data_IF_487374369723
#
_entry.id   IF_487374369723
#
_cell.length_a   1.000
_cell.length_b   1.000
_cell.length_c   1.000
_cell.angle_alpha   90.00
_cell.angle_beta   90.00
_cell.angle_gamma   90.00
#
_symmetry.space_group_name_H-M   'P 1'
#
loop_
_entity.id
_entity.type
_entity.pdbx_description
1 polymer ?
#
# COMPACT_ATOMS: atom_id res chain seq x y z
N UNK A 1 13.75 3.07 9.66
CA UNK A 1 13.73 1.58 8.88
C UNK A 1 14.25 0.82 7.55
N UNK A 2 14.29 -0.55 7.48
CA UNK A 2 14.88 -1.27 5.98
C UNK A 2 13.34 -1.62 6.04
N UNK A 3 12.81 -1.48 4.40
CA UNK A 3 11.85 -1.95 3.68
C UNK A 3 11.84 -3.23 4.26
N UNK A 4 12.60 -4.04 3.92
CA UNK A 4 12.58 -5.63 4.21
C UNK A 4 11.95 -6.19 5.63
N UNK A 5 12.42 -4.86 6.81
CA UNK A 5 12.41 -5.02 8.45
C UNK A 5 11.08 -5.95 8.25
N UNK A 6 9.56 -5.34 7.51
CA UNK A 6 8.33 -5.82 7.67
C UNK A 6 8.01 -7.12 7.21
N UNK A 7 9.16 -7.89 6.71
CA UNK A 7 8.88 -9.44 6.65
C UNK A 7 9.32 -9.94 7.69
N UNK A 8 9.77 -9.73 8.66
CA UNK A 8 10.34 -10.15 9.90
C UNK A 8 9.37 -9.67 11.32
N UNK A 9 7.78 -9.34 11.01
CA UNK A 9 7.33 -9.24 11.78
C UNK A 9 7.16 -10.71 12.34
N UNK A 10 7.36 -10.74 13.98
CA UNK A 10 6.53 -12.39 14.14
C UNK A 10 5.43 -12.19 14.84
N UNK A 11 5.17 -11.35 15.69
CA UNK A 11 4.22 -10.94 16.96
C UNK A 11 3.58 -9.66 16.51
N UNK A 12 2.61 -9.11 17.78
CA UNK A 12 1.63 -8.24 17.58
C UNK A 12 2.67 -6.87 18.57
N UNK A 13 3.53 -7.00 18.96
CA UNK A 13 4.02 -6.22 19.67
C UNK A 13 5.03 -5.26 18.75
N UNK A 14 5.95 -6.27 18.16
CA UNK A 14 7.17 -5.84 17.01
C UNK A 14 5.98 -5.51 15.90
N UNK A 15 4.82 -5.71 15.60
CA UNK A 15 4.02 -5.11 14.58
C UNK A 15 3.46 -3.81 14.62
N UNK A 16 2.94 -3.51 16.03
CA UNK A 16 2.76 -2.37 16.89
C UNK A 16 3.67 -1.17 16.74
N UNK A 17 4.78 -1.56 16.84
CA UNK A 17 6.21 -0.85 16.92
C UNK A 17 6.38 -0.30 15.46
N UNK A 18 6.01 -1.82 14.35
CA UNK A 18 7.03 -1.12 13.20
C UNK A 18 5.54 -0.36 12.56
N UNK A 19 4.83 -0.42 12.80
CA UNK A 19 3.20 0.24 12.44
C UNK A 19 3.75 1.58 12.72
N UNK A 20 3.58 1.80 14.11
CA UNK A 20 4.08 3.33 14.33
C UNK A 20 5.40 4.10 13.46
N UNK A 21 6.60 3.19 13.44
CA UNK A 21 7.66 3.79 12.67
C UNK A 21 7.46 4.37 11.48
N UNK A 22 6.59 3.27 10.46
CA UNK A 22 5.53 3.32 9.43
C UNK A 22 5.02 4.77 9.59
N UNK A 23 3.75 5.09 10.25
CA UNK A 23 3.15 6.32 10.37
C UNK A 23 3.89 7.11 10.66
N UNK A 24 4.80 6.73 11.76
CA UNK A 24 6.08 8.43 11.66
C UNK A 24 6.78 9.02 10.52
N UNK A 25 6.95 7.62 9.64
CA UNK A 25 7.85 7.93 8.36
C UNK A 25 6.94 8.90 7.26
N UNK A 26 5.68 8.42 7.24
CA UNK A 26 4.54 8.71 6.43
C UNK A 26 4.20 10.19 6.77
N UNK A 27 4.14 10.45 7.77
CA UNK A 27 4.12 11.67 8.71
C UNK A 27 5.13 12.45 8.54
N UNK A 28 6.21 12.44 8.43
CA UNK A 28 7.54 13.41 8.12
C UNK A 28 7.60 13.14 6.40
N UNK A 29 7.51 12.56 5.53
CA UNK A 29 8.04 12.29 4.55
C UNK A 29 6.76 12.32 3.50
N UNK A 30 5.48 12.37 3.81
CA UNK A 30 4.22 12.27 2.57
C UNK A 30 3.41 13.86 3.05
N UNK A 31 3.57 14.82 2.27
CA UNK A 31 3.60 15.97 2.19
C UNK A 31 1.82 16.48 2.44
N UNK A 32 1.15 15.25 1.29
CA UNK A 32 -0.62 15.10 1.76
C UNK A 32 -0.96 14.46 2.68
N UNK A 33 -0.21 12.96 3.09
CA UNK A 33 -0.67 12.33 4.64
C UNK A 33 -0.45 13.51 5.98
N UNK A 34 0.93 14.41 6.02
CA UNK A 34 1.53 15.08 6.62
C UNK A 34 0.41 16.16 6.99
N UNK A 35 -0.13 16.87 5.42
CA UNK A 35 -1.62 17.89 5.70
C UNK A 35 -2.33 17.22 6.49
N UNK A 36 -3.02 15.97 5.84
CA UNK A 36 -4.39 15.22 6.40
C UNK A 36 -4.41 15.31 7.81
N UNK A 37 -2.99 15.18 8.17
CA UNK A 37 -2.89 14.42 9.87
C UNK A 37 -3.21 15.62 10.60
N UNK A 38 -2.52 16.78 10.05
CA UNK A 38 -2.25 18.14 11.10
C UNK A 38 -3.78 18.71 11.04
N UNK A 39 -4.53 18.68 10.02
CA UNK A 39 -6.11 18.77 9.92
C UNK A 39 -7.17 17.89 10.91
N UNK A 40 -6.14 17.06 11.21
CA UNK A 40 -7.40 16.52 12.35
C UNK A 40 -6.61 16.51 13.55
N UNK A 41 -5.77 16.97 13.98
CA UNK A 41 -4.73 17.43 15.49
C UNK A 41 -4.11 16.19 15.82
N UNK A 42 -3.48 15.40 14.53
CA UNK A 42 -2.77 14.28 14.82
C UNK A 42 -0.96 14.05 14.01
N UNK A 43 -0.19 13.42 15.16
CA UNK A 43 1.01 13.53 14.79
C UNK A 43 1.86 12.35 15.55
N UNK A 44 3.16 11.94 15.43
CA UNK A 44 3.63 11.11 16.01
C UNK A 44 4.03 11.16 17.55
N UNK A 45 3.63 11.85 17.99
CA UNK A 45 3.53 12.31 19.85
C UNK A 45 2.27 12.34 20.05
N UNK A 46 1.31 12.15 19.27
CA UNK A 46 -0.30 11.90 19.98
C UNK A 46 -0.81 10.73 19.38
N UNK A 47 -0.65 10.11 18.46
CA UNK A 47 -0.83 8.60 18.04
C UNK A 47 -0.05 7.83 18.48
N UNK A 48 -0.23 6.95 19.77
CA UNK A 48 0.42 6.08 20.70
C UNK A 48 0.04 4.54 20.26
N UNK A 49 -1.13 4.52 19.43
CA UNK A 49 -1.85 3.11 19.09
C UNK A 49 -2.07 2.52 17.51
N UNK A 50 -1.91 1.82 17.61
CA UNK A 50 -2.56 1.56 16.03
C UNK A 50 -3.81 2.26 15.39
N UNK A 51 -4.50 2.27 16.29
CA UNK A 51 -6.37 2.57 15.76
C UNK A 51 -6.03 4.33 15.84
N UNK A 52 -5.56 4.33 16.31
CA UNK A 52 -5.35 6.10 16.82
C UNK A 52 -4.71 6.65 14.93
N UNK A 53 -4.25 5.81 14.24
CA UNK A 53 -3.63 6.36 12.77
C UNK A 53 -4.44 6.85 11.74
N UNK A 54 -4.44 8.07 11.47
CA UNK A 54 -5.69 8.31 10.16
C UNK A 54 -5.39 8.03 9.29
N UNK A 55 -6.70 6.82 8.73
CA UNK A 55 -6.85 6.65 7.24
C UNK A 55 -6.94 7.67 6.09
N UNK A 56 -6.13 7.19 5.12
CA UNK A 56 -5.81 8.71 4.39
C UNK A 56 -7.51 8.38 3.36
N UNK A 57 -8.01 9.19 3.22
CA UNK A 57 -9.38 8.73 1.99
C UNK A 57 -8.92 8.66 0.70
N UNK A 58 -9.66 7.66 0.26
CA UNK A 58 -9.57 7.51 -1.42
C UNK A 58 -9.52 8.38 -2.28
N UNK A 59 -10.66 9.58 -2.02
CA UNK A 59 -10.46 10.56 -2.78
C UNK A 59 -9.11 11.63 -3.17
N UNK A 60 -8.49 11.46 -1.96
CA UNK A 60 -7.47 11.85 -2.27
C UNK A 60 -6.07 11.34 -3.68
N UNK A 61 -6.70 10.03 -3.40
CA UNK A 61 -5.42 9.37 -4.80
C UNK A 61 -5.92 9.31 -5.89
N UNK A 62 -7.34 10.53 -6.16
CA UNK A 62 -7.48 11.11 -7.31
C UNK A 62 -7.18 12.07 -8.02
N UNK A 63 -6.76 13.10 -6.98
CA UNK A 63 -6.36 14.54 -6.48
C UNK A 63 -5.22 14.82 -7.01
N UNK A 64 -3.89 14.10 -5.81
CA UNK A 64 -2.83 13.51 -5.52
C UNK A 64 -2.01 12.99 -6.18
N UNK A 65 -0.49 12.99 -6.31
CA UNK A 65 0.29 11.69 -6.09
C UNK A 65 0.19 11.24 -4.55
N UNK A 66 0.11 10.34 -4.08
CA UNK A 66 0.73 9.80 -2.93
C UNK A 66 2.02 9.06 -2.60
N UNK A 67 2.93 9.59 -3.09
CA UNK A 67 4.68 9.18 -2.98
C UNK A 67 5.35 10.10 -2.45
N UNK A 68 6.34 9.55 -1.51
CA UNK A 68 7.62 10.06 -0.99
C UNK A 68 8.81 10.78 -1.98
N UNK A 69 8.58 10.04 -3.53
CA UNK A 69 9.84 10.25 -4.04
C UNK A 69 9.22 9.86 -5.87
N UNK A 70 9.19 10.84 -6.46
CA UNK A 70 8.17 10.78 -7.80
C UNK A 70 9.07 9.58 -8.88
N UNK A 71 9.99 8.61 -8.47
CA UNK A 71 10.34 7.67 -8.85
C UNK A 71 9.50 6.02 -8.42
N UNK A 72 9.02 5.47 -9.12
CA UNK A 72 8.06 4.29 -9.02
C UNK A 72 8.32 3.19 -10.39
N UNK A 73 8.40 1.58 -9.62
CA UNK A 73 8.22 0.81 -10.74
C UNK A 73 6.92 0.59 -10.81
N UNK A 74 5.97 0.98 -10.61
CA UNK A 74 5.00 0.28 -10.98
C UNK A 74 3.53 1.22 -10.66
N UNK A 75 2.51 1.89 -11.60
CA UNK A 75 1.46 2.46 -11.46
C UNK A 75 0.29 2.00 -11.73
N UNK A 76 -0.81 1.95 -10.69
CA UNK A 76 -2.19 1.15 -10.63
C UNK A 76 -3.02 1.94 -10.63
N UNK A 77 -4.05 1.87 -11.21
CA UNK A 77 -5.16 2.51 -11.29
C UNK A 77 -6.75 1.87 -11.23
N UNK A 78 -7.32 2.65 -10.70
CA UNK A 78 -8.45 2.23 -10.07
C UNK A 78 -9.83 1.71 -11.41
N UNK A 79 -10.29 0.68 -10.93
CA UNK A 79 -11.20 0.48 -12.67
C UNK A 79 -12.10 1.71 -12.84
N UNK A 80 -12.55 2.67 -12.02
CA UNK A 80 -13.21 3.94 -12.78
C UNK A 80 -15.04 4.19 -12.79
N UNK A 81 -15.56 3.19 -12.02
CA UNK A 81 -16.94 3.12 -11.89
C UNK A 81 -18.08 3.85 -11.72
N UNK A 82 -17.58 5.37 -11.38
CA UNK A 82 -18.40 6.17 -10.94
C UNK A 82 -18.30 7.38 -11.22
N UNK A 83 -16.74 7.36 -11.80
CA UNK A 83 -16.25 9.07 -11.98
C UNK A 83 -15.12 8.91 -13.11
N UNK A 84 -14.72 9.83 -13.80
CA UNK A 84 -13.98 10.19 -14.95
C UNK A 84 -12.78 10.17 -14.28
N UNK A 85 -12.28 10.47 -13.39
CA UNK A 85 -10.84 10.61 -12.61
C UNK A 85 -10.51 9.10 -12.06
N UNK A 86 -9.58 8.19 -12.55
CA UNK A 86 -9.44 7.15 -11.22
C UNK A 86 -8.45 7.36 -10.20
N UNK A 87 -8.72 6.71 -9.05
CA UNK A 87 -7.55 6.71 -7.82
C UNK A 87 -5.95 6.12 -8.78
N UNK A 88 -5.04 6.64 -8.46
CA UNK A 88 -3.47 6.45 -8.72
C UNK A 88 -3.05 5.95 -7.92
N UNK A 89 -1.99 4.67 -7.79
CA UNK A 89 -1.03 3.94 -6.77
C UNK A 89 0.22 4.23 -7.20
N UNK A 90 1.36 4.71 -7.11
CA UNK A 90 2.35 4.65 -7.71
C UNK A 90 3.40 3.31 -6.40
N UNK A 91 3.31 2.37 -6.97
CA UNK A 91 4.50 1.54 -5.91
C UNK A 91 6.04 1.87 -6.26
N UNK A 92 6.69 2.25 -5.19
CA UNK A 92 8.05 2.42 -5.88
C UNK A 92 9.05 1.24 -5.83
N UNK A 93 8.80 0.15 -5.10
CA UNK A 93 9.35 -1.25 -5.30
C UNK A 93 8.85 -2.32 -5.57
N UNK A 94 9.38 -2.89 -6.84
CA UNK A 94 8.35 -4.02 -7.39
C UNK A 94 8.74 -5.04 -6.51
N UNK A 95 9.56 -4.89 -6.16
CA UNK A 95 10.35 -6.61 -5.56
C UNK A 95 9.51 -6.46 -4.34
N UNK A 96 9.43 -5.70 -3.05
CA UNK A 96 8.77 -5.29 -2.24
C UNK A 96 7.39 -5.51 -2.31
N UNK A 97 7.01 -5.13 -3.69
CA UNK A 97 5.36 -5.55 -3.84
C UNK A 97 5.17 -6.93 -3.94
N UNK A 98 5.53 -7.86 -4.67
CA UNK A 98 5.48 -9.08 -5.32
C UNK A 98 5.86 -10.05 -3.59
N UNK A 99 6.97 -9.44 -3.21
CA UNK A 99 7.30 -10.31 -1.89
C UNK A 99 6.08 -9.84 -1.07
N UNK A 100 5.50 -9.23 -0.37
CA UNK A 100 4.44 -9.06 0.15
C UNK A 100 3.21 -9.96 0.21
N UNK A 101 2.42 -9.69 -1.68
CA UNK A 101 1.15 -10.40 -1.31
C UNK A 101 1.67 -12.12 -1.14
N UNK A 102 2.67 -12.09 -2.09
CA UNK A 102 3.32 -13.92 -2.37
C UNK A 102 3.37 -14.34 -0.67
N UNK A 103 4.12 -14.07 -0.11
CA UNK A 103 4.36 -13.93 1.71
C UNK A 103 2.58 -14.02 2.24
N UNK A 104 2.26 -13.07 1.64
CA UNK A 104 0.85 -12.77 2.37
C UNK A 104 -0.35 -14.16 2.19
N UNK A 105 0.01 -14.67 0.93
CA UNK A 105 -1.10 -15.53 0.73
C UNK A 105 -0.68 -16.91 1.34
N UNK A 106 0.64 -17.12 1.10
CA UNK A 106 1.56 -18.24 1.60
C UNK A 106 0.97 -18.12 3.05
N UNK A 107 1.00 -17.27 4.27
CA UNK A 107 0.77 -17.38 5.04
C UNK A 107 -0.64 -17.64 5.52
N UNK A 108 -1.68 -17.23 4.66
CA UNK A 108 -2.93 -17.28 5.03
C UNK A 108 -3.63 -19.12 4.73
N UNK A 109 -2.92 -19.24 3.41
CA UNK A 109 -3.47 -20.37 2.53
C UNK A 109 -2.45 -21.74 2.22
N UNK A 110 -1.23 -21.72 1.52
CA UNK A 110 -0.19 -22.21 1.39
C UNK A 110 0.63 -22.09 0.29
N UNK A 111 1.79 -22.61 -0.02
CA UNK A 111 2.37 -22.28 -1.37
C UNK A 111 1.59 -22.01 -2.34
N UNK A 112 2.08 -20.90 -3.07
CA UNK A 112 0.94 -20.47 -4.62
C UNK A 112 1.13 -21.64 -5.63
N UNK A 113 2.23 -22.32 -5.45
CA UNK A 113 2.56 -23.95 -6.85
C UNK A 113 1.56 -24.75 -6.38
N UNK A 114 0.95 -24.83 -4.94
CA UNK A 114 -0.33 -26.06 -4.71
C UNK A 114 -1.23 -26.15 -4.97
N UNK A 115 -1.44 -24.67 -5.98
CA UNK A 115 -2.98 -24.26 -6.32
C UNK A 115 -2.89 -24.59 -7.80
N UNK A 116 -4.01 -24.85 -8.81
CA UNK A 116 -4.75 -24.15 -9.87
C UNK A 116 -5.27 -23.12 -9.90
N UNK A 117 -4.28 -22.00 -10.76
CA UNK A 117 -4.98 -20.64 -11.06
C UNK A 117 -6.10 -20.81 -12.29
N UNK A 118 -7.35 -20.41 -11.94
CA UNK A 118 -8.63 -19.85 -13.16
C UNK A 118 -8.78 -18.79 -12.91
N UNK A 119 -8.34 -17.68 -13.92
CA UNK A 119 -8.53 -16.53 -14.49
C UNK A 119 -9.23 -16.13 -15.14
N UNK A 120 -10.22 -15.03 -15.14
CA UNK A 120 -11.13 -14.40 -16.43
C UNK A 120 -10.47 -13.32 -15.74
N UNK A 121 -9.32 -12.71 -16.79
CA UNK A 121 -9.24 -11.11 -16.44
C UNK A 121 -9.51 -10.51 -18.04
N UNK A 122 -9.38 -9.46 -18.84
CA UNK A 122 -9.19 -8.30 -19.53
C UNK A 122 -7.47 -8.73 -20.07
N UNK A 123 -7.42 -8.84 -21.66
CA UNK A 123 -5.84 -8.94 -21.55
C UNK A 123 -5.61 -8.05 -21.43
N UNK A 124 -4.00 -8.52 -20.78
CA UNK A 124 -3.06 -8.21 -19.99
C UNK A 124 -2.03 -6.74 -20.62
N UNK A 125 -1.98 -7.02 -22.38
CA UNK A 125 -1.76 -5.71 -22.84
C UNK A 125 -2.51 -4.63 -22.82
N UNK A 126 -4.26 -4.63 -22.59
CA UNK A 126 -4.90 -3.67 -22.55
C UNK A 126 -4.89 -2.81 -21.49
N UNK A 127 -4.94 -3.55 -20.20
CA UNK A 127 -4.65 -2.82 -18.75
C UNK A 127 -3.42 -3.41 -17.94
N UNK A 128 -2.47 -2.49 -18.33
CA UNK A 128 -1.42 -2.77 -17.54
C UNK A 128 -1.05 -1.59 -16.09
N UNK A 129 -2.26 -1.09 -15.93
CA UNK A 129 -2.42 -0.25 -14.82
C UNK A 129 -3.12 -1.39 -14.15
N UNK A 130 -3.66 -2.23 -14.36
CA UNK A 130 -4.71 -2.78 -13.31
C UNK A 130 -3.77 -4.04 -12.31
N UNK A 131 -3.86 -3.44 -11.24
CA UNK A 131 -3.18 -4.28 -9.60
C UNK A 131 -3.79 -5.65 -9.76
N UNK A 132 -4.77 -5.62 -10.14
CA UNK A 132 -5.68 -7.39 -9.96
C UNK A 132 -4.56 -8.09 -11.23
N UNK A 133 -5.22 -7.76 -12.42
CA UNK A 133 -3.84 -8.34 -13.59
C UNK A 133 -2.67 -8.59 -13.81
N UNK A 134 -1.95 -7.59 -12.19
CA UNK A 134 -0.67 -7.84 -11.95
C UNK A 134 -0.53 -9.38 -10.85
N UNK A 135 -1.02 -9.34 -10.30
CA UNK A 135 -0.95 -10.27 -9.03
C UNK A 135 -1.47 -11.49 -9.36
N UNK A 136 -1.76 -11.71 -10.70
CA UNK A 136 -2.49 -12.93 -11.24
C UNK A 136 -1.59 -13.44 -12.03
#
# INVERSE_FOLDING_TARGET
>A
MNPNDIFNIENQETFNKVALEIFKLQYDLLPVYHSFCENLNKNPQNVTRIEQIPFLPIQLFRTNDININPSYDLLFESSGTTSKTTSRHFVADKLIYKTSFKKTFEHFYSKSDDFVWLALTPNIHERKTSSLVYMV
#
